data_IF_016290496823
#
_entry.id   IF_016290496823
#
_cell.length_a   1.000
_cell.length_b   1.000
_cell.length_c   1.000
_cell.angle_alpha   90.00
_cell.angle_beta   90.00
_cell.angle_gamma   90.00
#
_symmetry.space_group_name_H-M   'P 1'
#
loop_
_entity.id
_entity.type
_entity.pdbx_description
1 polymer ?
#
# COMPACT_ATOMS: atom_id res chain seq x y z
N UNK A 1 -13.45 -15.34 16.73
CA UNK A 1 -14.56 -15.25 15.44
C UNK A 1 -15.05 -14.10 14.76
N UNK A 2 -14.00 -12.71 14.01
CA UNK A 2 -14.91 -11.45 13.86
C UNK A 2 -15.11 -11.55 13.16
N UNK A 3 -16.23 -10.08 13.17
CA UNK A 3 -16.89 -10.54 11.84
C UNK A 3 -16.49 -9.60 10.42
N UNK A 4 -15.90 -10.41 9.93
CA UNK A 4 -15.51 -9.61 8.30
C UNK A 4 -16.60 -10.48 7.47
N UNK A 5 -17.59 -11.18 7.51
CA UNK A 5 -18.42 -11.52 6.66
C UNK A 5 -19.12 -10.68 6.62
N UNK A 6 -19.75 -9.48 6.91
CA UNK A 6 -20.54 -8.91 6.59
C UNK A 6 -20.83 -7.87 5.51
N UNK A 7 -19.12 -7.72 5.21
CA UNK A 7 -19.19 -6.30 4.51
C UNK A 7 -19.30 -6.41 2.99
N UNK A 8 -18.97 -8.12 3.00
CA UNK A 8 -18.75 -8.38 1.38
C UNK A 8 -20.18 -8.47 0.96
N UNK A 9 -21.17 -9.41 1.64
CA UNK A 9 -22.50 -8.97 1.06
C UNK A 9 -23.28 -7.89 0.91
N UNK A 10 -22.93 -6.74 1.65
CA UNK A 10 -24.07 -5.82 1.38
C UNK A 10 -23.28 -4.49 0.04
N UNK A 11 -22.28 -4.90 -0.70
CA UNK A 11 -21.60 -4.62 -2.29
C UNK A 11 -22.74 -5.00 -2.84
N UNK A 12 -23.09 -6.30 -2.89
CA UNK A 12 -23.97 -6.89 -3.75
C UNK A 12 -25.23 -6.55 -4.09
N UNK A 13 -25.87 -6.00 -2.87
CA UNK A 13 -26.90 -6.11 -2.83
C UNK A 13 -27.51 -3.99 -2.82
N UNK A 14 -27.11 -3.29 -2.75
CA UNK A 14 -27.66 -1.82 -2.69
C UNK A 14 -27.78 -1.20 -3.66
N UNK A 15 -26.79 -1.42 -5.13
CA UNK A 15 -27.44 -0.55 -6.75
C UNK A 15 -28.59 -1.04 -7.42
N UNK A 16 -29.74 -1.62 -6.82
CA UNK A 16 -31.30 -1.89 -7.65
C UNK A 16 -32.12 -1.27 -7.72
N UNK A 17 -32.27 0.15 -6.66
CA UNK A 17 -32.83 0.71 -5.81
C UNK A 17 -33.12 2.30 -6.28
N UNK A 18 -33.73 2.73 -7.91
CA UNK A 18 -33.62 3.90 -8.39
C UNK A 18 -33.18 5.06 -8.36
N UNK A 19 -32.11 4.95 -9.68
CA UNK A 19 -32.12 6.64 -10.08
C UNK A 19 -31.97 5.63 -11.76
N UNK A 20 -32.74 6.23 -12.34
CA UNK A 20 -33.15 6.00 -14.05
C UNK A 20 -31.58 6.95 -14.45
N UNK A 21 -30.71 6.57 -14.17
CA UNK A 21 -29.51 7.25 -14.88
C UNK A 21 -28.61 6.44 -15.64
N UNK A 22 -28.61 7.06 -16.78
CA UNK A 22 -27.67 6.11 -18.25
C UNK A 22 -26.38 6.10 -16.93
N UNK A 23 -25.99 5.24 -16.31
CA UNK A 23 -24.60 5.25 -16.23
C UNK A 23 -24.03 4.05 -16.64
N UNK A 24 -22.98 4.01 -17.52
CA UNK A 24 -22.35 3.30 -17.92
C UNK A 24 -21.41 2.70 -16.80
N UNK A 25 -21.86 1.36 -17.17
CA UNK A 25 -20.86 0.13 -15.80
C UNK A 25 -20.03 -0.49 -16.51
N UNK A 26 -18.70 -0.20 -15.90
CA UNK A 26 -17.40 -1.18 -16.30
C UNK A 26 -16.93 -2.06 -15.04
N UNK A 27 -17.19 -3.81 -15.36
CA UNK A 27 -16.33 -4.11 -14.21
C UNK A 27 -15.29 -5.16 -14.83
N UNK A 28 -14.21 -5.23 -14.06
CA UNK A 28 -13.27 -5.89 -14.44
C UNK A 28 -12.58 -6.68 -13.21
N UNK A 29 -11.69 -7.97 -13.68
CA UNK A 29 -11.28 -8.64 -12.90
C UNK A 29 -9.90 -9.10 -13.55
N UNK A 30 -8.90 -9.31 -12.79
CA UNK A 30 -7.18 -10.15 -13.10
C UNK A 30 -6.32 -10.28 -11.85
N UNK A 31 -5.59 -10.55 -12.88
CA UNK A 31 -4.17 -10.87 -11.58
C UNK A 31 -3.37 -10.08 -11.94
N UNK A 32 -2.37 -9.77 -10.80
CA UNK A 32 -1.01 -8.89 -11.20
C UNK A 32 -0.13 -9.48 -10.15
N UNK A 33 1.25 -8.61 -9.82
CA UNK A 33 2.00 -8.94 -8.79
C UNK A 33 2.32 -7.39 -8.69
N UNK A 34 2.26 -7.75 -7.16
CA UNK A 34 3.04 -6.72 -5.64
C UNK A 34 4.66 -6.92 -5.79
N UNK A 35 4.80 -5.67 -5.55
CA UNK A 35 6.69 -5.89 -5.27
C UNK A 35 6.78 -4.54 -4.58
N UNK A 36 8.20 -4.79 -3.27
CA UNK A 36 8.06 -3.51 -2.34
C UNK A 36 8.83 -3.96 -1.24
N UNK A 37 8.84 -3.36 -0.44
CA UNK A 37 9.27 -3.37 0.77
C UNK A 37 7.93 -2.68 2.07
N UNK A 38 8.16 -3.15 3.27
CA UNK A 38 7.70 -2.00 4.40
C UNK A 38 8.84 -2.16 5.34
N UNK A 39 9.17 -1.26 5.78
CA UNK A 39 10.47 -0.51 6.59
C UNK A 39 9.70 -0.18 7.93
N UNK A 40 9.80 -0.60 8.92
CA UNK A 40 9.30 -0.45 10.59
C UNK A 40 10.68 0.42 10.74
N UNK A 41 11.09 1.24 11.28
CA UNK A 41 12.64 1.64 12.34
C UNK A 41 11.85 2.49 13.77
N UNK A 42 12.65 1.86 14.92
CA UNK A 42 12.74 2.92 15.97
C UNK A 42 14.10 3.30 16.53
N UNK A 43 13.81 4.73 17.32
CA UNK A 43 15.11 4.70 17.60
C UNK A 43 14.79 6.20 18.76
N UNK A 44 16.11 6.92 18.51
CA UNK A 44 15.85 8.41 18.70
C UNK A 44 15.06 8.54 20.32
N UNK A 45 14.41 9.33 20.38
CA UNK A 45 13.46 9.62 21.69
C UNK A 45 13.36 8.47 22.83
N UNK A 46 13.66 8.05 23.97
CA UNK A 46 13.19 7.30 24.70
C UNK A 46 12.62 7.58 25.71
N UNK A 47 11.78 7.09 26.31
CA UNK A 47 11.05 6.94 27.60
C UNK A 47 10.58 5.60 28.42
N UNK A 48 11.29 5.76 29.52
CA UNK A 48 10.71 4.38 30.16
C UNK A 48 10.16 4.14 31.00
N UNK A 49 9.33 3.11 31.66
CA UNK A 49 8.26 2.60 32.70
C UNK A 49 8.41 3.62 33.79
N UNK A 50 9.50 3.86 34.16
CA UNK A 50 9.83 4.63 35.38
C UNK A 50 9.72 6.27 34.89
N UNK A 51 9.57 6.65 33.98
CA UNK A 51 9.89 7.88 33.41
C UNK A 51 11.04 8.69 33.31
N UNK A 52 12.35 7.60 33.03
CA UNK A 52 13.67 8.15 32.65
C UNK A 52 13.12 8.31 31.13
N UNK A 53 14.35 9.03 30.53
CA UNK A 53 14.42 9.65 29.30
C UNK A 53 15.71 9.09 28.77
N UNK A 54 15.91 9.10 27.56
CA UNK A 54 17.16 8.62 26.67
C UNK A 54 17.40 9.42 25.41
N UNK A 55 18.49 9.55 24.72
CA UNK A 55 18.31 9.30 23.36
C UNK A 55 19.26 8.52 22.89
N UNK A 56 18.70 7.21 21.76
CA UNK A 56 18.90 6.75 21.35
C UNK A 56 19.19 6.99 19.63
N UNK A 57 20.25 5.69 19.27
CA UNK A 57 20.55 6.11 17.38
C UNK A 57 19.59 6.31 16.68
N UNK A 58 19.28 6.46 15.88
CA UNK A 58 17.86 6.55 15.22
C UNK A 58 18.99 5.87 13.14
N UNK A 59 18.09 4.88 13.08
CA UNK A 59 17.69 3.47 13.78
C UNK A 59 18.31 3.08 14.82
N UNK A 60 17.64 2.62 15.88
CA UNK A 60 18.49 1.72 16.74
C UNK A 60 18.09 0.21 16.42
N UNK A 61 17.11 -0.08 15.37
CA UNK A 61 16.64 -1.52 15.39
C UNK A 61 15.61 -0.81 14.24
N UNK A 62 16.01 -2.09 12.78
CA UNK A 62 15.05 -1.59 11.79
C UNK A 62 14.91 -3.17 11.26
N UNK A 63 13.28 -3.36 10.63
CA UNK A 63 12.95 -4.18 9.92
C UNK A 63 12.50 -4.26 8.97
N UNK A 64 12.96 -4.91 7.58
CA UNK A 64 12.13 -4.94 6.48
C UNK A 64 11.67 -5.72 5.60
N UNK A 65 10.42 -5.84 6.04
CA UNK A 65 9.15 -6.96 5.08
C UNK A 65 9.09 -6.67 3.82
N UNK A 66 9.87 -7.79 3.14
CA UNK A 66 9.04 -7.99 1.47
C UNK A 66 7.86 -8.56 0.95
N UNK A 67 7.16 -7.20 0.22
CA UNK A 67 5.91 -7.55 -0.31
C UNK A 67 5.46 -8.13 -1.58
N UNK A 68 6.57 -8.84 -2.34
CA UNK A 68 6.31 -9.64 -3.33
C UNK A 68 5.02 -10.97 -3.29
N UNK A 69 4.64 -10.69 -4.03
CA UNK A 69 3.61 -11.77 -4.02
C UNK A 69 2.59 -11.33 -5.53
N UNK A 70 1.54 -12.79 -6.36
CA UNK A 70 0.78 -12.80 -6.66
C UNK A 70 -0.16 -12.27 -6.14
N UNK A 71 -0.94 -11.51 -7.11
CA UNK A 71 -2.70 -10.93 -6.66
C UNK A 71 -3.46 -10.81 -7.56
N UNK A 72 -4.63 -11.15 -7.17
CA UNK A 72 -6.17 -10.57 -7.72
C UNK A 72 -6.93 -9.38 -7.13
N UNK A 73 -7.43 -9.00 -8.65
CA UNK A 73 -7.76 -7.68 -8.36
C UNK A 73 -9.38 -7.43 -8.91
N UNK A 74 -10.42 -7.49 -7.95
CA UNK A 74 -11.81 -6.98 -8.78
C UNK A 74 -11.94 -5.32 -9.21
N UNK A 75 -12.49 -5.16 -9.92
CA UNK A 75 -12.65 -3.36 -10.21
C UNK A 75 -14.12 -3.32 -11.10
N UNK A 76 -14.71 -1.89 -10.34
CA UNK A 76 -16.49 -1.30 -10.70
C UNK A 76 -15.78 0.05 -10.99
N UNK A 77 -15.94 0.11 -12.29
CA UNK A 77 -16.09 1.52 -12.51
C UNK A 77 -17.47 2.61 -12.79
N UNK A 78 -17.63 3.25 -13.28
CA UNK A 78 -18.99 3.74 -13.11
C UNK A 78 -18.64 5.43 -13.57
N UNK A 79 -19.40 5.39 -15.02
CA UNK A 79 -19.40 6.81 -15.67
C UNK A 79 -20.93 7.71 -15.43
N UNK A 80 -20.53 8.71 -14.77
CA UNK A 80 -21.89 8.99 -14.10
C UNK A 80 -22.16 10.88 -14.46
N UNK A 81 -23.15 10.97 -15.02
CA UNK A 81 -23.46 12.30 -15.25
C UNK A 81 -22.39 12.97 -17.34
N UNK A 82 -22.30 12.28 -17.17
CA UNK A 82 -20.87 12.28 -18.36
C UNK A 82 -19.65 12.53 -17.78
N UNK A 83 -19.22 13.18 -17.01
CA UNK A 83 -18.13 14.05 -16.72
C UNK A 83 -17.95 13.51 -14.98
N UNK A 84 -18.49 12.91 -14.44
CA UNK A 84 -18.13 12.37 -13.03
C UNK A 84 -17.85 10.67 -13.17
N UNK A 85 -16.75 10.58 -13.28
CA UNK A 85 -16.38 9.27 -12.55
C UNK A 85 -16.55 8.66 -11.65
N UNK A 86 -16.69 7.20 -10.86
CA UNK A 86 -16.24 6.69 -9.81
C UNK A 86 -15.87 5.08 -9.93
N UNK A 87 -14.99 4.64 -9.68
CA UNK A 87 -14.04 3.63 -9.17
C UNK A 87 -13.72 3.06 -7.74
N UNK A 88 -14.22 1.43 -7.39
CA UNK A 88 -14.11 1.25 -6.36
C UNK A 88 -13.35 -0.16 -7.20
N UNK A 89 -12.48 -0.62 -5.99
CA UNK A 89 -11.70 -1.94 -6.04
C UNK A 89 -11.12 -2.66 -4.96
N UNK A 90 -11.15 -4.05 -4.92
CA UNK A 90 -10.44 -4.60 -3.66
C UNK A 90 -9.88 -6.13 -4.45
N UNK A 91 -8.54 -5.65 -3.65
CA UNK A 91 -7.84 -6.82 -3.94
C UNK A 91 -6.87 -7.33 -3.22
N UNK A 92 -5.87 -8.67 -2.80
CA UNK A 92 -5.79 -9.77 -1.86
C UNK A 92 -4.48 -10.05 -2.90
N UNK A 93 -3.75 -10.84 -2.23
CA UNK A 93 -2.74 -12.02 -2.72
C UNK A 93 -3.69 -13.18 -2.89
N UNK A 94 -2.85 -13.96 -3.84
CA UNK A 94 -2.62 -15.29 -4.10
C UNK A 94 -1.60 -16.34 -3.57
N UNK A 95 -0.66 -15.71 -3.72
CA UNK A 95 0.33 -16.66 -2.76
C UNK A 95 0.85 -15.44 -1.95
N UNK A 96 1.65 -16.66 -0.32
CA UNK A 96 1.59 -16.03 0.64
C UNK A 96 2.55 -15.18 1.02
N UNK A 97 3.44 -14.57 -0.52
CA UNK A 97 4.38 -13.86 -0.55
C UNK A 97 5.84 -14.79 -0.41
N UNK A 98 6.58 -14.76 -1.34
CA UNK A 98 8.20 -15.22 -1.14
C UNK A 98 9.11 -14.27 -0.67
N UNK A 99 9.69 -13.89 0.01
CA UNK A 99 10.81 -13.51 0.66
C UNK A 99 11.65 -13.59 2.07
N UNK A 100 12.45 -12.97 2.17
CA UNK A 100 13.07 -12.84 3.41
C UNK A 100 12.60 -11.18 4.22
N UNK A 101 12.38 -11.48 5.44
CA UNK A 101 12.61 -10.30 5.77
C UNK A 101 13.95 -10.16 6.92
N UNK A 102 14.02 -8.99 6.87
CA UNK A 102 15.84 -8.53 7.11
C UNK A 102 15.31 -7.65 8.23
N UNK A 103 16.29 -8.01 9.88
CA UNK A 103 16.43 -7.26 10.78
C UNK A 103 17.96 -6.94 11.24
N UNK A 104 18.13 -5.56 11.77
CA UNK A 104 19.34 -5.23 11.96
C UNK A 104 19.21 -4.21 13.15
N UNK A 105 20.12 -4.23 13.78
CA UNK A 105 19.89 -3.81 15.67
C UNK A 105 21.70 -3.42 15.49
N UNK A 106 21.73 -1.51 16.03
CA UNK A 106 22.71 -1.10 15.83
C UNK A 106 23.33 -0.28 17.36
N UNK A 107 24.39 -0.19 17.61
CA UNK A 107 24.62 0.03 19.13
C UNK A 107 23.86 -0.74 20.60
N UNK A 108 23.59 -1.63 19.93
CA UNK A 108 23.41 -2.90 21.14
C UNK A 108 23.88 -2.93 22.43
N UNK A 109 25.18 -3.20 22.11
CA UNK A 109 26.09 -3.71 22.96
C UNK A 109 26.95 -2.59 24.12
N UNK A 110 27.47 -3.02 24.87
CA UNK A 110 27.75 -2.10 25.34
C UNK A 110 29.55 -1.47 25.05
N UNK A 111 29.77 -2.36 24.20
CA UNK A 111 31.38 -2.04 24.16
C UNK A 111 31.49 -1.36 22.33
N UNK A 112 30.26 -1.69 21.76
CA UNK A 112 30.31 -1.32 20.20
C UNK A 112 30.17 0.30 20.49
N UNK A 113 30.06 1.22 19.37
CA UNK A 113 29.80 2.43 19.04
C UNK A 113 28.56 2.27 18.90
N UNK A 114 27.67 3.39 19.00
CA UNK A 114 26.15 3.88 18.65
C UNK A 114 25.80 3.34 16.92
N UNK A 115 26.59 3.28 16.19
CA UNK A 115 26.21 3.27 14.60
C UNK A 115 26.70 1.81 14.35
N UNK A 116 27.02 0.91 15.01
CA UNK A 116 27.52 -0.39 14.55
C UNK A 116 26.45 -1.23 14.58
N UNK A 117 26.44 -1.91 13.79
CA UNK A 117 26.02 -2.92 13.04
C UNK A 117 26.29 -4.37 14.03
N UNK A 118 25.38 -4.72 15.05
CA UNK A 118 25.66 -5.55 15.67
C UNK A 118 24.95 -6.88 16.03
N UNK A 119 23.73 -6.67 15.34
CA UNK A 119 22.69 -7.44 15.10
C UNK A 119 22.52 -7.61 13.59
N UNK A 120 22.72 -8.48 13.06
CA UNK A 120 21.25 -8.87 11.38
C UNK A 120 21.02 -10.17 11.60
N UNK A 121 19.37 -10.23 11.03
CA UNK A 121 19.33 -11.48 10.91
C UNK A 121 18.24 -11.82 9.62
N UNK A 122 18.11 -12.79 8.70
CA UNK A 122 17.31 -12.92 8.04
C UNK A 122 16.46 -14.13 8.65
N UNK A 123 14.99 -14.18 8.06
CA UNK A 123 14.08 -14.82 8.27
C UNK A 123 13.28 -14.81 6.81
N UNK A 124 12.36 -16.00 6.90
CA UNK A 124 11.48 -16.89 5.63
C UNK A 124 10.08 -15.69 6.21
N UNK A 125 9.63 -15.25 5.54
CA UNK A 125 8.34 -14.66 5.70
C UNK A 125 7.11 -14.65 4.68
N UNK A 126 5.85 -15.09 5.76
CA UNK A 126 4.66 -15.16 4.72
C UNK A 126 3.83 -13.91 4.85
N UNK A 127 3.53 -13.66 3.81
CA UNK A 127 2.35 -12.36 3.82
C UNK A 127 1.13 -12.45 3.68
N UNK A 128 -0.09 -12.05 3.92
CA UNK A 128 -1.52 -11.65 3.93
C UNK A 128 -1.66 -10.61 3.83
N UNK A 129 -2.29 -10.20 2.59
CA UNK A 129 -2.79 -8.89 2.46
C UNK A 129 -4.57 -8.97 1.61
N UNK A 130 -5.13 -7.74 2.26
CA UNK A 130 -6.29 -7.36 1.63
C UNK A 130 -6.23 -5.33 1.20
N UNK A 131 -6.30 -4.97 0.07
CA UNK A 131 -6.67 -3.44 -0.01
C UNK A 131 -7.98 -3.15 -0.70
N UNK A 132 -8.09 -1.88 -0.45
CA UNK A 132 -9.69 -1.65 -0.83
C UNK A 132 -9.48 -0.03 -1.13
N UNK A 133 -10.18 0.08 -2.22
CA UNK A 133 -10.16 1.55 -2.88
C UNK A 133 -11.43 2.09 -3.52
N UNK A 134 -11.95 3.47 -3.13
CA UNK A 134 -12.44 4.05 -3.43
C UNK A 134 -11.74 5.21 -4.05
N UNK A 135 -12.73 5.64 -5.42
CA UNK A 135 -12.68 6.74 -5.89
C UNK A 135 -13.52 7.85 -6.32
N UNK A 136 -13.67 9.14 -6.77
CA UNK A 136 -14.64 9.77 -7.28
C UNK A 136 -13.51 11.11 -8.17
N UNK A 137 -14.02 10.69 -9.33
CA UNK A 137 -13.62 11.92 -10.27
C UNK A 137 -14.24 12.80 -11.03
N UNK A 138 -13.65 13.88 -11.59
CA UNK A 138 -14.38 14.86 -12.21
C UNK A 138 -13.20 15.10 -13.75
N UNK A 139 -13.91 15.44 -14.23
CA UNK A 139 -13.60 15.45 -16.19
C UNK A 139 -13.99 17.37 -15.95
N UNK A 140 -12.87 18.01 -15.75
CA UNK A 140 -12.89 19.27 -15.71
C UNK A 140 -12.60 19.83 -17.12
N UNK A 141 -12.22 19.08 -18.08
CA UNK A 141 -11.25 19.54 -19.66
C UNK A 141 -11.86 18.52 -20.58
N UNK A 142 -11.51 18.93 -21.55
CA UNK A 142 -11.79 17.98 -23.06
C UNK A 142 -11.24 18.52 -24.28
N UNK A 143 -10.25 18.02 -24.96
CA UNK A 143 -9.86 18.19 -26.01
C UNK A 143 -9.44 17.76 -26.89
N UNK A 144 -9.28 18.31 -28.02
CA UNK A 144 -9.03 17.39 -29.16
C UNK A 144 -7.66 17.60 -30.01
N UNK A 145 -7.02 16.53 -30.71
CA UNK A 145 -5.91 17.13 -31.01
C UNK A 145 -6.46 17.78 -32.47
N UNK A 146 -5.13 19.00 -32.58
CA UNK A 146 -5.01 19.52 -34.06
C UNK A 146 -6.16 20.74 -33.37
N UNK A 147 -6.76 20.92 -32.43
CA UNK A 147 -7.56 21.72 -31.75
C UNK A 147 -6.66 23.13 -31.11
N UNK A 148 -6.89 23.94 -31.99
CA UNK A 148 -6.04 25.58 -31.17
C UNK A 148 -7.23 26.67 -31.10
N UNK A 149 -6.49 27.95 -30.77
CA UNK A 149 -7.44 28.60 -30.27
C UNK A 149 -7.40 29.81 -31.55
N UNK A 150 -6.73 29.15 -32.83
CA UNK A 150 -7.20 30.29 -33.77
C UNK A 150 -7.59 28.64 -35.20
N UNK A 151 -7.71 27.58 -34.77
CA UNK A 151 -7.99 26.55 -35.79
C UNK A 151 -9.20 25.86 -35.56
N UNK A 152 -10.66 25.52 -35.46
CA UNK A 152 -11.30 24.50 -35.48
C UNK A 152 -11.34 23.52 -36.14
N UNK A 153 -11.18 23.90 -37.65
CA UNK A 153 -11.29 22.78 -39.12
C UNK A 153 -10.69 22.12 -39.19
N UNK A 154 -9.13 21.43 -38.26
CA UNK A 154 -8.34 20.54 -38.06
C UNK A 154 -8.30 19.26 -37.09
N UNK A 155 -9.38 19.59 -36.40
CA UNK A 155 -9.94 18.55 -35.29
C UNK A 155 -9.83 17.32 -35.56
N UNK A 156 -9.32 16.59 -35.41
CA UNK A 156 -9.03 15.02 -35.24
C UNK A 156 -10.35 14.39 -34.55
N UNK A 157 -11.32 14.03 -34.53
CA UNK A 157 -12.18 13.91 -33.44
C UNK A 157 -12.11 12.40 -32.59
N UNK A 158 -11.35 11.77 -33.12
CA UNK A 158 -10.45 10.21 -32.91
C UNK A 158 -9.04 10.42 -31.97
N UNK A 159 -8.74 11.45 -31.54
CA UNK A 159 -7.81 11.48 -30.55
C UNK A 159 -8.56 13.02 -29.58
N UNK A 160 -8.87 12.05 -28.38
CA UNK A 160 -9.04 13.13 -27.43
C UNK A 160 -8.72 13.15 -26.13
N UNK A 161 -8.01 14.36 -25.83
CA UNK A 161 -7.86 14.67 -24.19
C UNK A 161 -8.93 14.69 -23.17
N UNK A 162 -8.40 14.14 -22.05
CA UNK A 162 -9.45 14.33 -21.15
C UNK A 162 -8.74 14.33 -19.66
N UNK A 163 -9.18 15.70 -18.72
CA UNK A 163 -8.38 16.32 -17.56
C UNK A 163 -9.16 15.97 -16.63
N UNK A 164 -8.52 15.14 -15.89
CA UNK A 164 -9.54 14.89 -14.37
C UNK A 164 -9.27 15.18 -12.78
N UNK A 165 -9.45 16.03 -12.06
CA UNK A 165 -9.25 15.69 -10.38
C UNK A 165 -10.19 14.56 -10.07
N UNK A 166 -9.30 13.96 -9.08
CA UNK A 166 -10.21 13.47 -8.02
C UNK A 166 -10.14 13.58 -6.67
N UNK A 167 -10.83 12.48 -5.91
CA UNK A 167 -10.74 12.18 -4.25
C UNK A 167 -10.85 10.96 -4.20
N UNK A 168 -10.29 10.08 -3.32
CA UNK A 168 -9.95 8.74 -3.12
C UNK A 168 -9.60 8.91 -1.76
N UNK A 169 -10.15 7.24 -1.37
CA UNK A 169 -9.43 6.46 -0.21
C UNK A 169 -8.95 5.11 -0.17
N UNK A 170 -7.87 5.00 0.20
CA UNK A 170 -7.00 3.54 -0.27
C UNK A 170 -7.14 3.31 1.47
N UNK A 171 -7.29 1.48 1.67
CA UNK A 171 -7.26 1.24 2.51
C UNK A 171 -6.18 -0.13 2.15
N UNK A 172 -5.29 -0.16 2.70
CA UNK A 172 -4.78 -1.35 3.00
C UNK A 172 -3.83 -1.92 4.24
N UNK A 173 -4.35 -3.29 4.00
CA UNK A 173 -3.78 -4.24 5.71
C UNK A 173 -2.40 -5.71 5.82
N UNK A 174 -1.76 -5.16 5.67
CA UNK A 174 -0.53 -6.39 5.77
C UNK A 174 -0.37 -7.20 6.98
N UNK A 175 -0.79 -8.68 6.43
CA UNK A 175 -0.09 -9.75 8.25
C UNK A 175 0.86 -10.35 7.82
N UNK A 176 2.16 -10.26 8.37
CA UNK A 176 3.06 -11.44 8.02
C UNK A 176 3.59 -12.25 9.17
N UNK A 177 3.69 -13.45 9.24
CA UNK A 177 4.54 -14.40 9.43
C UNK A 177 5.79 -14.67 9.53
N UNK A 178 6.45 -14.58 10.85
CA UNK A 178 8.27 -14.86 10.00
C UNK A 178 8.64 -16.32 10.99
N UNK A 179 9.36 -16.64 9.93
CA UNK A 179 9.73 -18.14 10.65
C UNK A 179 11.11 -18.09 10.37
N UNK A 180 11.74 -19.62 10.82
CA UNK A 180 12.91 -19.74 10.53
C UNK A 180 14.25 -18.42 10.58
N UNK A 181 14.80 -17.97 11.79
CA UNK A 181 15.71 -17.30 12.03
C UNK A 181 16.80 -17.60 12.04
N UNK A 182 17.61 -16.93 11.03
CA UNK A 182 18.98 -17.02 10.92
C UNK A 182 19.64 -15.70 11.55
N UNK A 183 20.61 -15.78 12.49
CA UNK A 183 21.47 -14.30 13.43
C UNK A 183 22.66 -14.51 13.29
N UNK A 184 23.39 -13.23 12.76
CA UNK A 184 24.48 -12.93 13.23
C UNK A 184 24.70 -12.12 13.72
N UNK A 185 26.29 -11.82 14.08
CA UNK A 185 26.84 -10.60 14.77
C UNK A 185 28.00 -9.74 14.39
N UNK A 186 27.65 -8.90 13.60
CA UNK A 186 28.72 -8.61 12.51
C UNK A 186 29.85 -7.75 13.12
N UNK A 187 29.67 -6.96 14.65
CA UNK A 187 30.67 -6.45 15.03
C UNK A 187 31.12 -7.45 16.45
N UNK A 188 30.88 -8.76 16.38
CA UNK A 188 31.78 -9.61 16.70
C UNK A 188 31.71 -10.69 16.48
N UNK A 189 32.17 -11.27 15.39
CA UNK A 189 32.35 -12.18 14.22
C UNK A 189 33.20 -13.51 14.85
N UNK A 190 33.03 -13.72 15.99
CA UNK A 190 34.00 -14.54 16.86
C UNK A 190 32.56 -15.57 17.18
N UNK A 191 31.51 -14.59 17.34
CA UNK A 191 30.66 -15.25 17.94
C UNK A 191 29.82 -16.04 16.81
N UNK A 192 29.40 -17.44 17.46
CA UNK A 192 28.54 -18.38 16.20
C UNK A 192 27.18 -17.41 15.88
N UNK A 193 26.80 -17.90 14.99
CA UNK A 193 25.03 -17.35 14.40
C UNK A 193 24.47 -18.12 15.66
N UNK A 194 23.14 -17.78 15.39
CA UNK A 194 21.89 -18.06 16.31
C UNK A 194 20.85 -18.72 15.16
N UNK A 195 20.56 -19.55 15.27
CA UNK A 195 19.49 -20.66 14.46
C UNK A 195 18.07 -20.85 14.76
N UNK A 196 16.81 -20.16 15.21
CA UNK A 196 15.84 -20.87 15.47
C UNK A 196 14.81 -21.15 14.87
N UNK A 197 14.44 -22.54 14.46
CA UNK A 197 13.21 -23.05 13.60
C UNK A 197 11.73 -22.73 14.10
N UNK A 198 10.74 -22.52 12.78
CA UNK A 198 9.53 -22.44 13.24
C UNK A 198 9.27 -20.84 13.17
N UNK A 199 7.93 -20.38 13.76
CA UNK A 199 7.37 -19.27 13.51
C UNK A 199 7.96 -18.60 14.61
N UNK A 200 8.26 -17.57 14.44
CA UNK A 200 9.59 -16.64 15.58
C UNK A 200 8.62 -14.60 16.03
N UNK A 201 7.84 -14.60 14.89
CA UNK A 201 7.43 -13.47 14.75
C UNK A 201 6.21 -13.07 14.11
N UNK A 202 5.45 -12.25 14.25
CA UNK A 202 4.08 -11.56 13.54
C UNK A 202 4.14 -9.93 13.46
N UNK A 203 4.01 -9.69 12.37
CA UNK A 203 3.69 -8.30 12.33
C UNK A 203 2.46 -7.87 11.57
N UNK A 204 1.93 -7.28 11.89
CA UNK A 204 0.33 -6.25 10.92
C UNK A 204 0.60 -4.99 10.94
N UNK A 205 0.70 -4.96 9.62
CA UNK A 205 0.50 -2.96 9.39
C UNK A 205 -0.66 -2.74 8.82
N UNK A 206 -1.09 -1.74 9.01
CA UNK A 206 -2.59 -1.29 8.73
C UNK A 206 -2.32 0.21 7.72
N UNK A 207 -2.81 0.93 6.97
CA UNK A 207 -2.80 2.24 6.38
C UNK A 207 -4.37 2.64 5.69
N UNK A 208 -4.49 3.86 6.08
CA UNK A 208 -5.94 4.53 5.82
C UNK A 208 -5.22 5.64 4.84
N UNK A 209 -5.79 5.88 3.61
CA UNK A 209 -5.14 6.59 2.67
C UNK A 209 -5.72 7.29 2.01
N UNK A 210 -6.35 9.04 2.59
CA UNK A 210 -7.47 9.76 1.72
C UNK A 210 -6.29 10.71 0.78
N UNK A 211 -6.40 10.66 -0.51
CA UNK A 211 -6.01 11.62 -1.45
C UNK A 211 -6.49 12.20 -2.11
N UNK A 212 -5.77 13.04 -2.92
CA UNK A 212 -6.28 14.39 -4.33
C UNK A 212 -5.72 13.70 -5.20
N UNK A 213 -6.60 14.15 -6.33
CA UNK A 213 -5.81 12.81 -7.70
C UNK A 213 -5.92 13.93 -8.77
N UNK A 214 -4.96 14.23 -9.52
CA UNK A 214 -4.59 14.62 -10.84
C UNK A 214 -4.75 13.65 -11.84
N UNK A 215 -5.20 13.51 -13.02
CA UNK A 215 -5.06 12.51 -14.04
C UNK A 215 -5.29 13.76 -15.27
N UNK A 216 -4.64 12.78 -16.50
CA UNK A 216 -4.79 12.70 -17.71
C UNK A 216 -5.04 11.46 -18.68
N UNK A 217 -6.64 11.50 -19.66
CA UNK A 217 -6.86 10.63 -20.32
C UNK A 217 -6.24 11.04 -21.92
N UNK A 218 -5.99 9.95 -22.49
CA UNK A 218 -6.13 10.22 -24.03
C UNK A 218 -6.30 9.20 -24.24
N UNK A 219 -7.42 9.19 -25.25
CA UNK A 219 -8.56 8.34 -26.20
C UNK A 219 -8.43 8.55 -27.60
N UNK A 220 -8.33 7.26 -27.88
CA UNK A 220 -7.69 6.90 -29.16
C UNK A 220 -9.08 5.79 -29.90
N UNK A 221 -10.03 6.51 -30.63
CA UNK A 221 -11.22 6.10 -31.23
C UNK A 221 -12.12 5.44 -30.21
N UNK A 222 -12.17 5.94 -29.65
CA UNK A 222 -12.84 5.01 -28.60
C UNK A 222 -12.73 3.67 -28.07
N UNK A 223 -11.51 3.22 -29.03
CA UNK A 223 -10.84 1.65 -28.79
C UNK A 223 -9.71 1.34 -27.88
N UNK A 224 -8.95 2.80 -27.93
CA UNK A 224 -7.78 2.72 -26.45
C UNK A 224 -7.75 4.16 -26.66
N UNK A 225 -7.65 3.56 -24.73
CA UNK A 225 -7.43 4.90 -23.56
C UNK A 225 -6.11 4.44 -22.63
N UNK A 226 -5.35 5.31 -22.48
CA UNK A 226 -4.40 5.31 -21.70
C UNK A 226 -4.21 6.63 -20.53
N UNK A 227 -4.57 6.61 -19.53
CA UNK A 227 -4.47 7.09 -18.29
C UNK A 227 -3.48 7.21 -17.06
N UNK A 228 -3.26 8.36 -17.27
CA UNK A 228 -2.15 8.97 -16.28
C UNK A 228 -2.47 9.48 -14.82
N UNK A 229 -2.38 9.21 -13.71
CA UNK A 229 -2.50 9.65 -12.82
C UNK A 229 -1.82 9.98 -11.70
N UNK A 230 -1.29 10.79 -10.92
CA UNK A 230 -0.42 11.13 -10.03
C UNK A 230 -1.73 11.22 -9.13
N UNK A 231 -1.59 11.51 -7.59
CA UNK A 231 -2.13 11.32 -5.99
C UNK A 231 -1.28 11.64 -5.31
N UNK A 232 -1.92 12.66 -4.13
CA UNK A 232 -1.04 12.94 -2.98
C UNK A 232 -2.15 12.83 -2.14
N UNK A 233 -1.93 12.22 -0.69
CA UNK A 233 -2.03 11.63 0.60
C UNK A 233 -1.21 13.05 1.29
N UNK A 234 -1.43 14.11 1.74
CA UNK A 234 -1.12 14.97 3.01
C UNK A 234 -0.99 14.41 4.77
N UNK A 235 -1.87 13.35 4.38
CA UNK A 235 -2.57 12.87 5.75
C UNK A 235 -3.13 11.43 5.62
N UNK A 236 -2.24 10.39 6.22
CA UNK A 236 -2.77 9.26 6.12
C UNK A 236 -2.62 8.54 7.63
N UNK A 237 -3.48 7.73 8.33
CA UNK A 237 -3.76 6.58 9.25
C UNK A 237 -2.32 5.59 9.01
N UNK A 238 -1.51 5.60 10.07
CA UNK A 238 -0.99 4.28 10.05
C UNK A 238 -1.16 3.38 11.88
N UNK A 239 -0.69 2.46 11.56
CA UNK A 239 -1.23 1.20 12.68
C UNK A 239 -0.25 -0.01 12.18
N UNK A 240 0.86 -0.38 13.23
CA UNK A 240 0.99 -1.74 13.51
C UNK A 240 1.30 -2.51 15.02
N UNK A 241 1.35 -3.58 15.03
CA UNK A 241 1.63 -4.72 15.62
C UNK A 241 2.58 -5.60 15.28
N UNK A 242 3.74 -5.23 16.27
CA UNK A 242 4.87 -6.60 16.01
C UNK A 242 5.08 -7.07 16.80
N UNK A 243 5.03 -8.38 17.24
CA UNK A 243 5.40 -9.73 18.21
C UNK A 243 6.08 -10.53 17.97
N UNK A 244 7.29 -9.98 18.89
CA UNK A 244 8.13 -11.17 19.02
C UNK A 244 7.75 -12.33 20.11
N UNK A 245 7.39 -13.29 19.44
CA UNK A 245 7.51 -14.75 20.12
C UNK A 245 8.04 -15.22 20.84
N UNK A 246 9.34 -15.10 20.72
CA UNK A 246 10.63 -16.05 21.53
C UNK A 246 10.72 -14.86 22.93
N UNK A 247 10.34 -13.57 23.15
CA UNK A 247 11.09 -13.06 24.38
C UNK A 247 9.68 -11.96 25.20
N UNK A 248 8.36 -12.73 24.69
CA UNK A 248 6.91 -12.39 24.61
C UNK A 248 7.17 -10.44 24.75
N UNK A 249 7.55 -10.36 23.76
CA UNK A 249 7.49 -8.84 23.48
C UNK A 249 6.49 -8.48 21.77
N UNK A 250 5.75 -7.32 22.68
CA UNK A 250 4.85 -6.67 21.73
C UNK A 250 5.45 -5.13 21.63
N UNK A 251 5.34 -4.64 20.28
CA UNK A 251 5.56 -3.27 20.19
C UNK A 251 3.89 -2.62 18.96
N UNK A 252 3.78 -1.89 19.43
CA UNK A 252 2.59 -1.34 19.01
C UNK A 252 2.29 0.25 18.79
N UNK A 253 2.62 0.96 17.47
CA UNK A 253 2.43 2.29 16.71
C UNK A 253 1.18 2.42 16.39
N UNK A 254 0.69 3.63 16.75
CA UNK A 254 -0.40 4.47 16.42
C UNK A 254 0.10 5.79 15.83
N UNK A 255 0.60 6.22 14.82
CA UNK A 255 0.82 7.37 14.51
C UNK A 255 -0.05 8.48 14.12
N UNK A 256 -1.57 8.03 14.13
CA UNK A 256 -2.60 8.85 14.05
C UNK A 256 -2.94 9.18 13.02
N UNK A 257 -2.65 10.34 11.93
CA UNK A 257 -3.16 11.27 10.64
C UNK A 257 -2.06 11.91 10.19
N UNK A 258 -0.65 10.84 10.66
CA UNK A 258 0.74 11.67 10.65
C UNK A 258 1.65 11.38 9.80
N UNK A 259 1.07 10.25 8.42
CA UNK A 259 2.01 10.36 7.48
C UNK A 259 1.62 10.83 6.13
N UNK A 260 2.38 10.43 5.13
CA UNK A 260 1.70 11.36 3.59
C UNK A 260 2.07 9.91 3.22
N UNK A 261 1.30 10.44 1.34
CA UNK A 261 1.47 8.78 0.59
C UNK A 261 1.69 10.02 -0.92
N UNK A 262 2.91 9.35 -1.88
CA UNK A 262 2.77 9.71 -3.23
C UNK A 262 2.25 8.47 -4.01
N UNK A 263 1.17 8.40 -5.01
CA UNK A 263 0.81 7.86 -5.54
C UNK A 263 0.99 7.89 -7.12
N UNK A 264 1.51 6.71 -8.23
CA UNK A 264 1.73 7.80 -9.66
C UNK A 264 0.74 6.15 -10.65
N UNK A 265 -0.36 6.02 -11.41
CA UNK A 265 -1.10 4.54 -12.03
C UNK A 265 -0.44 5.73 -12.79
N UNK A 266 -0.43 4.34 -13.92
CA UNK A 266 -0.27 3.90 -15.45
C UNK A 266 -1.85 3.26 -15.76
N UNK A 267 -2.78 3.57 -16.59
CA UNK A 267 -3.95 2.74 -16.67
C UNK A 267 -4.27 2.35 -18.61
N UNK A 268 -3.85 1.24 -18.90
CA UNK A 268 -3.88 1.43 -20.32
C UNK A 268 -5.05 0.51 -20.77
N UNK A 269 -6.16 1.02 -21.27
CA UNK A 269 -7.28 0.18 -22.04
C UNK A 269 -7.40 -0.29 -23.29
N UNK A 270 -7.81 -1.40 -23.58
CA UNK A 270 -8.13 -1.68 -25.20
C UNK A 270 -9.38 -2.31 -25.51
N UNK A 271 -10.41 -2.19 -26.24
CA UNK A 271 -11.44 -2.15 -26.26
C UNK A 271 -11.63 -3.26 -27.39
N UNK A 272 -11.56 -4.73 -27.52
CA UNK A 272 -11.28 -5.05 -28.84
C UNK A 272 -12.75 -5.79 -29.11
N UNK A 273 -13.41 -5.89 -28.43
CA UNK A 273 -15.35 -6.23 -28.89
C UNK A 273 -16.34 -6.02 -28.65
N UNK A 274 -17.01 -5.09 -29.21
CA UNK A 274 -18.43 -4.37 -28.55
C UNK A 274 -17.69 -3.95 -26.95
N UNK A 275 -18.41 -4.91 -26.16
CA UNK A 275 -18.67 -4.53 -24.59
C UNK A 275 -16.99 -4.97 -23.81
N UNK A 276 -16.49 -5.76 -24.53
CA UNK A 276 -14.82 -6.47 -24.00
C UNK A 276 -14.03 -5.70 -24.23
N UNK A 277 -13.18 -5.50 -23.03
CA UNK A 277 -11.83 -4.82 -22.84
C UNK A 277 -10.96 -5.31 -22.34
N UNK A 278 -9.68 -4.96 -22.40
CA UNK A 278 -8.28 -5.75 -21.69
C UNK A 278 -8.03 -4.69 -20.79
N UNK A 279 -7.74 -4.87 -20.09
CA UNK A 279 -6.85 -3.37 -19.34
C UNK A 279 -5.30 -4.19 -18.63
N UNK A 280 -4.15 -3.29 -19.02
CA UNK A 280 -3.15 -3.41 -18.17
C UNK A 280 -3.08 -1.82 -17.37
N UNK A 281 -2.61 -2.20 -15.85
CA UNK A 281 -2.70 -1.11 -14.86
C UNK A 281 -1.12 -1.13 -14.16
N UNK A 282 -0.85 0.66 -13.75
CA UNK A 282 0.41 -0.06 -13.08
C UNK A 282 0.82 1.17 -12.26
N UNK A 283 1.04 0.82 -11.08
CA UNK A 283 0.55 2.00 -9.87
C UNK A 283 2.05 1.65 -8.81
N UNK A 284 2.77 2.80 -8.67
CA UNK A 284 3.77 3.28 -7.50
C UNK A 284 2.80 3.77 -7.03
N UNK A 285 3.70 3.43 -4.95
CA UNK A 285 2.83 3.86 -4.33
C UNK A 285 4.57 4.34 -3.14
N UNK A 286 4.58 5.71 -2.87
CA UNK A 286 5.84 5.90 -1.56
C UNK A 286 4.71 6.10 -0.51
N UNK A 287 5.24 5.84 0.99
CA UNK A 287 4.23 6.18 2.15
C UNK A 287 5.82 6.36 3.32
N UNK A 288 5.32 7.26 3.93
CA UNK A 288 5.93 7.69 5.06
C UNK A 288 5.06 8.33 6.39
N UNK A 289 5.46 7.93 7.25
CA UNK A 289 5.09 7.86 8.97
C UNK A 289 5.64 7.72 9.78
N UNK A 290 5.87 9.08 10.74
CA UNK A 290 6.50 8.98 11.87
C UNK A 290 5.62 8.84 13.09
N UNK A 291 5.87 8.66 14.23
CA UNK A 291 5.55 8.77 15.56
C UNK A 291 5.72 8.22 16.71
N UNK A 292 5.13 7.27 17.39
CA UNK A 292 5.67 6.75 18.73
C UNK A 292 5.33 4.97 18.68
N UNK A 293 6.16 4.18 18.84
CA UNK A 293 5.69 3.10 18.89
C UNK A 293 5.84 2.53 20.80
N UNK A 294 5.09 1.57 21.57
CA UNK A 294 4.95 1.29 22.75
C UNK A 294 4.98 0.04 22.95
N UNK A 295 5.77 -0.49 23.81
CA UNK A 295 6.69 -2.02 23.90
C UNK A 295 6.17 -2.45 25.53
N UNK A 296 5.73 -3.61 25.10
CA UNK A 296 5.14 -4.63 26.41
C UNK A 296 6.22 -5.87 26.23
N UNK A 297 6.29 -5.92 27.46
CA UNK A 297 6.98 -7.30 27.74
C UNK A 297 6.51 -8.34 28.92
N UNK A 298 6.08 -9.38 28.20
CA UNK A 298 4.72 -9.93 28.86
C UNK A 298 3.15 -9.00 29.51
N UNK A 299 3.05 -8.47 28.69
CA UNK A 299 2.09 -7.55 29.36
C UNK A 299 2.30 -6.59 29.75
N UNK A 300 3.32 -6.27 30.49
CA UNK A 300 3.61 -5.15 31.01
C UNK A 300 4.17 -4.21 30.22
N UNK A 301 3.97 -2.46 30.26
CA UNK A 301 4.77 -1.77 29.25
C UNK A 301 5.81 -1.21 29.91
N UNK A 302 6.63 -0.90 29.36
CA UNK A 302 8.26 -1.47 29.17
C UNK A 302 8.87 0.17 29.00
N UNK A 303 8.29 0.75 27.80
CA UNK A 303 8.66 1.84 27.14
C UNK A 303 7.92 2.41 25.91
N UNK A 304 8.40 3.80 25.87
CA UNK A 304 7.67 4.81 24.18
C UNK A 304 9.12 4.64 23.70
N UNK A 305 9.04 4.78 22.17
CA UNK A 305 10.38 5.03 21.43
C UNK A 305 9.55 5.89 20.38
N UNK A 306 10.60 6.47 19.62
CA UNK A 306 10.39 6.83 18.02
C UNK A 306 10.32 5.96 17.28
N UNK A 307 9.38 5.84 16.36
CA UNK A 307 8.67 4.95 15.37
C UNK A 307 8.89 6.01 14.07
N UNK A 308 9.56 5.06 12.98
CA UNK A 308 9.42 5.76 11.62
C UNK A 308 8.97 4.74 10.68
N UNK A 309 7.58 4.80 10.14
CA UNK A 309 7.80 3.59 8.84
C UNK A 309 7.71 4.12 7.27
N UNK A 310 8.48 3.39 6.31
CA UNK A 310 8.33 3.27 5.27
C UNK A 310 7.91 2.35 4.17
N UNK A 311 7.19 2.90 3.04
CA UNK A 311 6.90 1.69 2.30
C UNK A 311 6.76 2.11 0.83
N UNK A 312 7.66 1.34 0.08
CA UNK A 312 7.78 1.16 -1.60
C UNK A 312 7.14 0.44 -2.21
N UNK A 313 5.82 0.57 -2.73
CA UNK A 313 5.21 -0.49 -3.43
C UNK A 313 4.66 -0.03 -5.14
N UNK A 314 5.05 -1.10 -5.44
CA UNK A 314 4.77 -1.21 -6.80
C UNK A 314 4.02 -2.85 -7.57
N UNK A 315 2.51 -2.49 -8.44
CA UNK A 315 2.09 -3.25 -8.56
C UNK A 315 1.66 -3.01 -9.53
N UNK A 316 1.44 -4.02 -10.82
CA UNK A 316 1.00 -4.16 -12.03
C UNK A 316 0.08 -5.79 -12.12
N UNK A 317 -0.79 -5.10 -13.32
CA UNK A 317 -2.07 -5.88 -13.40
C UNK A 317 -2.49 -6.08 -14.73
N UNK A 318 -2.75 -7.06 -15.13
CA UNK A 318 -3.51 -7.83 -16.65
C UNK A 318 -4.92 -8.02 -16.11
N UNK A 319 -6.22 -7.16 -16.72
CA UNK A 319 -7.59 -7.56 -16.33
C UNK A 319 -8.21 -7.68 -17.40
N UNK A 320 -9.37 -8.42 -17.48
CA UNK A 320 -10.67 -8.28 -18.29
C UNK A 320 -11.29 -7.49 -17.98
N UNK A 321 -12.18 -6.88 -18.70
CA UNK A 321 -13.36 -6.25 -18.73
C UNK A 321 -14.57 -6.04 -19.36
N UNK A 322 -15.81 -5.95 -18.96
CA UNK A 322 -16.57 -5.89 -19.36
C UNK A 322 -17.90 -4.54 -19.41
N UNK A 323 -18.23 -3.53 -20.38
CA UNK A 323 -18.98 -2.23 -19.94
C UNK A 323 -20.44 -2.89 -20.27
N UNK A 324 -21.66 -2.50 -19.57
CA UNK A 324 -22.52 -2.56 -19.61
C UNK A 324 -23.38 -1.33 -20.20
#
# INVERSE_FOLDING_TARGET
MRPIYLFVVVCSLVVFGAASVWAAVDVSLGGGYLSGTTQYQIGGDYIGADGSTDELHFPVSELRFPLDAYVIKGQLGLNLFEKWGAMFHVETNLTDGDGQMEDSDWGVWDYSPSNSLDIYSESNSDMSMVAVEGKLTYQFYQGYYGQTALSVEKLNPGLKFLYHVGIGYKYQKYDFDVYDLEQSYPSSPAKPHSYVDGLVMTYEAEYQIPYLELGMELAVQDKFALELNVAYAPYMAFQDEDQHLLRSKVNIADHGWNGNALMARLNLRYSFYHHWYLQAEIESIRIESKGESKAYFSGVYDHTIDHEVLSHQLRSYLMLGYSF
#
